data_IF_515728501732
#
_entry.id   IF_515728501732
#
_cell.length_a   1.000
_cell.length_b   1.000
_cell.length_c   1.000
_cell.angle_alpha   90.00
_cell.angle_beta   90.00
_cell.angle_gamma   90.00
#
_symmetry.space_group_name_H-M   'P 1'
#
loop_
_entity.id
_entity.type
_entity.pdbx_description
1 polymer ?
#
# COMPACT_ATOMS: atom_id res chain seq x y z
N UNK A 1 16.78 14.76 36.02
CA UNK A 1 16.50 14.19 34.57
C UNK A 1 17.22 14.57 33.31
N UNK A 2 18.42 13.89 33.84
CA UNK A 2 19.92 14.64 32.49
C UNK A 2 19.60 14.78 31.61
N UNK A 3 19.68 16.05 30.73
CA UNK A 3 19.26 16.18 29.02
C UNK A 3 20.93 15.58 28.53
N UNK A 4 20.67 14.22 27.61
CA UNK A 4 21.54 13.94 26.82
C UNK A 4 21.91 14.63 25.91
N UNK A 5 22.87 15.92 26.22
CA UNK A 5 23.56 16.57 25.25
C UNK A 5 24.67 15.58 24.43
N UNK A 6 24.72 15.93 23.18
CA UNK A 6 25.35 14.90 22.20
C UNK A 6 26.90 15.17 22.41
N UNK A 7 28.08 14.21 22.97
CA UNK A 7 29.43 14.77 23.08
C UNK A 7 29.78 15.00 21.68
N UNK A 8 30.29 16.40 21.35
CA UNK A 8 31.02 16.84 19.90
C UNK A 8 32.25 15.92 19.87
N UNK A 9 32.80 15.72 20.60
CA UNK A 9 34.07 15.27 20.59
C UNK A 9 34.85 13.58 20.37
N UNK A 10 34.15 13.35 19.12
CA UNK A 10 33.97 11.70 18.39
C UNK A 10 33.54 11.94 16.94
N UNK A 11 33.92 10.86 16.62
CA UNK A 11 33.52 10.09 15.15
C UNK A 11 31.80 10.34 15.18
N UNK A 12 30.98 11.57 15.42
CA UNK A 12 29.28 11.55 15.41
C UNK A 12 29.01 11.52 14.08
N UNK A 13 28.15 10.09 13.68
CA UNK A 13 27.74 10.20 12.64
C UNK A 13 26.38 11.12 12.65
N UNK A 14 26.55 12.02 11.55
CA UNK A 14 24.95 13.43 12.15
C UNK A 14 23.83 12.47 12.12
N UNK A 15 22.81 12.96 12.83
CA UNK A 15 21.76 12.01 12.47
C UNK A 15 20.79 12.30 10.86
N UNK A 16 20.28 11.36 10.30
CA UNK A 16 20.17 11.69 8.80
C UNK A 16 18.89 12.46 8.76
N UNK A 17 18.70 13.43 7.98
CA UNK A 17 17.70 14.32 7.71
C UNK A 17 16.43 13.30 7.60
N UNK A 18 15.35 13.69 8.16
CA UNK A 18 14.10 12.75 7.93
C UNK A 18 13.48 13.53 6.73
N UNK A 19 12.89 13.22 5.67
CA UNK A 19 12.35 13.14 4.58
C UNK A 19 10.99 12.78 4.54
N UNK A 20 10.16 13.59 5.16
CA UNK A 20 8.76 13.37 5.54
C UNK A 20 7.35 13.84 5.14
N UNK A 21 8.14 15.23 4.35
CA UNK A 21 7.48 15.82 3.13
C UNK A 21 6.95 15.64 1.49
N UNK A 22 8.09 14.95 1.58
CA UNK A 22 7.72 14.59 -0.56
C UNK A 22 8.83 13.44 -0.34
N UNK A 23 8.39 12.54 -1.30
CA UNK A 23 9.03 10.93 -1.63
C UNK A 23 10.13 11.58 -2.26
N UNK A 24 11.27 10.78 -1.97
CA UNK A 24 12.40 10.60 -2.72
C UNK A 24 13.11 9.18 -3.04
N UNK A 25 14.09 9.20 -3.37
CA UNK A 25 14.43 8.22 -4.04
C UNK A 25 14.52 6.70 -3.42
N UNK A 26 15.04 7.45 -1.92
CA UNK A 26 15.06 6.90 -0.92
C UNK A 26 14.39 5.78 -0.26
N UNK A 27 13.22 6.05 -0.73
CA UNK A 27 11.88 5.57 -0.27
C UNK A 27 11.61 4.20 -0.68
N UNK A 28 12.01 4.33 -2.44
CA UNK A 28 11.80 3.15 -3.00
C UNK A 28 13.06 1.70 -3.20
N UNK A 29 14.04 2.10 -2.36
CA UNK A 29 15.22 1.83 -1.76
C UNK A 29 15.18 0.39 -1.49
N UNK A 30 14.28 -0.16 -0.78
CA UNK A 30 14.37 -1.27 0.04
C UNK A 30 15.28 -1.41 1.54
N UNK A 31 15.69 0.11 1.57
CA UNK A 31 16.33 0.18 2.89
C UNK A 31 15.64 0.57 4.17
N UNK A 32 16.06 1.58 5.35
CA UNK A 32 15.70 2.05 6.23
C UNK A 32 14.38 2.82 5.90
N UNK A 33 14.98 3.93 4.69
CA UNK A 33 13.71 5.07 4.37
C UNK A 33 12.84 4.43 4.00
N UNK A 34 12.91 2.94 3.21
CA UNK A 34 11.09 2.59 2.65
C UNK A 34 10.44 1.67 3.83
N UNK A 35 11.57 1.38 4.78
CA UNK A 35 10.57 0.92 6.12
C UNK A 35 9.91 1.65 7.15
N UNK A 36 10.67 3.14 7.13
CA UNK A 36 10.06 4.64 7.45
C UNK A 36 8.82 4.95 6.77
N UNK A 37 8.96 4.85 5.44
CA UNK A 37 7.73 5.37 4.95
C UNK A 37 6.36 3.94 4.85
N UNK A 38 6.83 2.71 4.57
CA UNK A 38 5.95 1.95 5.45
C UNK A 38 5.28 1.90 6.41
N UNK A 39 6.04 2.16 8.13
CA UNK A 39 5.74 2.18 8.89
C UNK A 39 4.73 3.54 9.36
N UNK A 40 4.96 4.39 8.46
CA UNK A 40 4.07 6.01 9.21
C UNK A 40 3.41 6.07 8.14
N UNK A 41 3.36 5.36 7.43
CA UNK A 41 1.97 6.08 5.85
C UNK A 41 1.43 5.22 5.35
N UNK A 42 2.21 4.08 5.46
CA UNK A 42 1.03 2.86 4.32
C UNK A 42 -0.01 1.89 6.00
N UNK A 43 1.69 1.31 6.60
CA UNK A 43 0.67 0.74 7.97
C UNK A 43 -0.36 1.22 9.06
N UNK A 44 -0.66 2.72 8.83
CA UNK A 44 -1.72 2.96 9.76
C UNK A 44 -3.14 2.52 9.05
N UNK A 45 -3.12 2.61 7.73
CA UNK A 45 -4.19 2.92 6.83
C UNK A 45 -3.82 1.57 6.66
N UNK A 46 -3.23 0.62 5.56
CA UNK A 46 -3.64 -0.50 5.21
C UNK A 46 -3.70 -2.21 6.04
N UNK A 47 -3.43 -1.67 7.63
CA UNK A 47 -2.81 -2.76 8.24
C UNK A 47 -3.58 -3.73 8.14
N UNK A 48 -3.35 -4.81 8.33
CA UNK A 48 -4.22 -6.56 8.57
C UNK A 48 -3.08 -7.02 9.24
N UNK A 49 -3.51 -8.42 9.75
CA UNK A 49 -2.28 -9.45 10.77
C UNK A 49 -1.10 -10.04 9.95
N UNK A 50 -1.97 -10.47 8.67
CA UNK A 50 -0.66 -10.68 7.28
C UNK A 50 0.38 -9.69 7.06
N UNK A 51 0.36 -8.47 7.26
CA UNK A 51 0.96 -7.55 7.02
C UNK A 51 1.71 -6.78 7.89
N UNK A 52 1.48 -7.33 9.10
CA UNK A 52 2.40 -7.12 10.51
C UNK A 52 3.46 -8.32 10.63
N UNK A 53 3.09 -9.15 9.72
CA UNK A 53 4.31 -10.46 10.05
C UNK A 53 5.58 -9.82 9.28
N UNK A 54 5.33 -8.48 8.19
CA UNK A 54 6.42 -8.17 7.35
C UNK A 54 7.15 -8.92 6.64
N UNK A 55 6.59 -10.05 5.92
CA UNK A 55 7.09 -10.91 4.89
C UNK A 55 7.14 -10.37 3.63
N UNK A 56 7.80 -11.22 2.62
CA UNK A 56 8.12 -11.22 1.30
C UNK A 56 6.27 -11.46 0.61
N UNK A 57 5.57 -12.15 1.26
CA UNK A 57 4.36 -12.99 0.92
C UNK A 57 3.56 -12.53 2.33
N UNK A 58 2.05 -13.06 1.90
CA UNK A 58 1.06 -13.13 2.52
C UNK A 58 0.63 -14.64 2.67
N UNK A 59 0.85 -14.96 3.67
CA UNK A 59 0.22 -16.46 4.48
C UNK A 59 -1.25 -16.31 4.36
N UNK A 60 -2.21 -16.85 3.82
CA UNK A 60 -3.62 -17.00 3.62
C UNK A 60 -3.67 -18.47 3.80
N UNK A 61 -4.54 -18.85 5.38
CA UNK A 61 -4.82 -20.24 5.17
C UNK A 61 -6.18 -20.21 5.00
N UNK A 62 -6.54 -21.52 3.84
CA UNK A 62 -7.72 -21.90 3.69
C UNK A 62 -7.84 -22.95 4.27
N UNK A 63 -8.83 -22.85 5.30
CA UNK A 63 -9.28 -24.20 6.43
C UNK A 63 -9.42 -25.37 5.48
N UNK A 64 -8.30 -26.30 5.40
CA UNK A 64 -8.47 -27.49 4.77
C UNK A 64 -9.04 -28.75 5.62
N UNK A 65 -9.71 -27.93 7.03
CA UNK A 65 -10.82 -29.27 8.02
C UNK A 65 -12.32 -28.61 6.99
N UNK A 66 -12.16 -27.53 6.54
CA UNK A 66 -13.67 -27.27 5.91
C UNK A 66 -14.31 -28.02 4.80
N UNK A 67 -13.65 -28.74 3.90
CA UNK A 67 -13.85 -29.16 2.68
C UNK A 67 -14.10 -28.51 1.72
N UNK A 68 -13.18 -27.58 1.72
CA UNK A 68 -13.97 -26.35 0.91
C UNK A 68 -13.67 -27.28 -0.76
N UNK A 69 -15.39 -27.01 -1.30
CA UNK A 69 -15.51 -27.40 -2.76
C UNK A 69 -15.70 -25.86 -3.18
N UNK A 70 -15.32 -25.73 -4.20
CA UNK A 70 -15.32 -24.25 -4.80
C UNK A 70 -13.97 -23.68 -5.99
N UNK A 71 -13.67 -22.34 -6.04
CA UNK A 71 -12.75 -21.92 -7.24
C UNK A 71 -12.27 -20.48 -6.36
N UNK A 72 -11.53 -20.34 -6.92
CA UNK A 72 -10.68 -19.09 -6.45
C UNK A 72 -10.76 -18.31 -7.43
N UNK A 73 -11.24 -17.17 -7.20
CA UNK A 73 -10.86 -15.80 -8.84
C UNK A 73 -9.83 -14.99 -8.12
N UNK A 74 -9.14 -14.33 -9.34
CA UNK A 74 -7.69 -13.78 -9.23
C UNK A 74 -8.29 -12.87 -10.04
N UNK A 75 -8.52 -11.36 -9.91
CA UNK A 75 -8.14 -10.55 -10.73
C UNK A 75 -7.06 -9.46 -10.24
N UNK A 76 -6.67 -8.62 -11.45
CA UNK A 76 -5.45 -7.54 -11.81
C UNK A 76 -5.52 -6.41 -12.33
N UNK A 77 -5.42 -5.23 -11.92
CA UNK A 77 -6.00 -4.31 -12.39
C UNK A 77 -4.31 -2.72 -11.95
N UNK A 78 -4.53 -2.06 -13.11
CA UNK A 78 -3.64 -1.23 -13.06
C UNK A 78 -4.08 0.27 -13.05
N UNK A 79 -3.89 1.45 -12.36
CA UNK A 79 -4.70 2.21 -12.29
C UNK A 79 -3.58 3.44 -12.44
N UNK A 80 -3.84 4.32 -13.61
CA UNK A 80 -2.82 5.62 -14.02
C UNK A 80 -3.58 6.76 -14.31
N UNK A 81 -5.05 7.07 -13.51
CA UNK A 81 -5.82 8.00 -13.69
C UNK A 81 -5.08 9.37 -13.55
N UNK A 82 -5.23 10.30 -14.19
CA UNK A 82 -4.99 11.59 -13.98
C UNK A 82 -6.64 12.70 -14.35
N UNK A 83 -6.50 14.01 -13.39
CA UNK A 83 -6.12 13.97 -11.91
C UNK A 83 -6.16 12.46 -11.04
N UNK A 84 -5.05 12.35 -9.98
CA UNK A 84 -5.38 11.91 -9.18
C UNK A 84 -6.57 11.65 -7.95
N UNK A 85 -6.86 13.13 -7.68
CA UNK A 85 -8.41 13.29 -7.07
C UNK A 85 -9.39 13.91 -8.34
N UNK A 86 -10.65 13.35 -8.15
CA UNK A 86 -11.61 13.88 -9.67
C UNK A 86 -12.92 14.14 -8.71
N UNK A 87 -13.94 14.47 -9.63
CA UNK A 87 -15.34 14.68 -8.67
C UNK A 87 -15.99 13.23 -8.85
N UNK A 88 -16.36 13.04 -7.35
CA UNK A 88 -16.73 11.45 -7.22
C UNK A 88 -16.27 10.23 -6.38
N UNK A 89 -14.66 10.46 -6.76
CA UNK A 89 -13.63 9.66 -6.45
C UNK A 89 -11.91 10.34 -6.67
N UNK A 90 -11.35 9.28 -6.18
CA UNK A 90 -9.51 9.31 -6.35
C UNK A 90 -9.38 8.21 -7.15
N UNK A 91 -8.17 8.25 -7.22
CA UNK A 91 -7.28 6.89 -7.96
C UNK A 91 -7.49 5.79 -6.82
N UNK A 92 -7.43 5.74 -5.65
CA UNK A 92 -7.27 4.97 -4.07
C UNK A 92 -8.41 3.95 -4.23
N UNK A 93 -9.88 5.16 -4.39
CA UNK A 93 -10.92 4.62 -4.19
C UNK A 93 -11.27 3.87 -5.58
N UNK A 94 -10.72 4.30 -6.33
CA UNK A 94 -11.00 3.56 -7.95
C UNK A 94 -10.40 2.31 -7.97
N UNK A 95 -9.24 1.94 -7.08
CA UNK A 95 -8.20 1.20 -7.23
C UNK A 95 -8.50 -0.21 -6.16
N UNK A 96 -9.11 0.17 -5.44
CA UNK A 96 -10.39 -0.66 -4.39
C UNK A 96 -11.29 -1.14 -5.04
N UNK A 97 -12.23 -0.33 -5.72
CA UNK A 97 -13.11 -0.95 -6.75
C UNK A 97 -13.52 -1.08 -7.56
N UNK A 98 -12.61 -0.99 -8.46
CA UNK A 98 -12.26 -1.45 -9.75
C UNK A 98 -11.90 -3.49 -9.65
N UNK A 99 -10.90 -3.42 -8.84
CA UNK A 99 -10.43 -4.72 -8.52
C UNK A 99 -11.39 -5.02 -7.59
N UNK A 100 -12.61 -4.93 -6.64
CA UNK A 100 -13.59 -5.76 -5.83
C UNK A 100 -14.24 -5.93 -6.94
N UNK A 101 -14.58 -4.98 -7.75
CA UNK A 101 -15.77 -5.18 -8.75
C UNK A 101 -15.53 -6.60 -9.38
N UNK A 102 -14.51 -6.67 -10.08
CA UNK A 102 -13.50 -7.49 -11.15
C UNK A 102 -14.27 -8.96 -10.34
N UNK A 103 -13.41 -9.35 -9.56
CA UNK A 103 -13.54 -10.31 -8.19
C UNK A 103 -15.02 -10.88 -7.73
N UNK A 104 -16.21 -9.70 -7.74
CA UNK A 104 -17.61 -9.67 -7.78
C UNK A 104 -17.92 -10.45 -9.17
N UNK A 105 -17.82 -9.59 -10.24
CA UNK A 105 -18.36 -10.09 -11.26
C UNK A 105 -18.04 -11.36 -11.95
N UNK A 106 -16.76 -12.34 -11.42
CA UNK A 106 -17.12 -13.52 -11.26
C UNK A 106 -17.70 -14.61 -10.57
N UNK A 107 -18.55 -14.05 -9.91
CA UNK A 107 -19.32 -14.73 -8.73
C UNK A 107 -18.45 -14.66 -7.95
N UNK A 108 -17.00 -14.40 -7.36
CA UNK A 108 -16.88 -14.33 -5.85
C UNK A 108 -16.96 -13.85 -4.99
N UNK A 109 -17.16 -14.20 -3.67
CA UNK A 109 -16.81 -12.80 -2.52
C UNK A 109 -15.27 -12.60 -2.07
N UNK A 110 -14.83 -11.04 -2.61
CA UNK A 110 -13.94 -10.67 -2.39
C UNK A 110 -13.75 -10.86 -0.92
N UNK A 111 -12.21 -11.25 -0.47
CA UNK A 111 -11.81 -11.56 0.31
C UNK A 111 -10.61 -10.64 0.50
N UNK A 112 -9.58 -10.64 -0.44
CA UNK A 112 -8.35 -9.85 -0.16
C UNK A 112 -7.91 -8.93 -1.15
N UNK A 113 -6.99 -8.43 -0.78
CA UNK A 113 -6.44 -7.34 -1.87
C UNK A 113 -5.05 -6.88 -1.60
N UNK A 114 -4.01 -7.48 -2.58
CA UNK A 114 -2.67 -6.90 -2.62
C UNK A 114 -2.62 -5.23 -3.48
N UNK A 115 -1.76 -4.53 -2.98
CA UNK A 115 -1.42 -3.45 -3.71
C UNK A 115 0.10 -2.85 -3.79
N UNK A 116 0.20 -3.14 -5.00
CA UNK A 116 1.58 -2.19 -5.94
C UNK A 116 1.51 -0.91 -5.88
N UNK A 117 2.45 0.17 -5.02
CA UNK A 117 2.36 1.69 -5.60
C UNK A 117 4.20 2.06 -6.21
N UNK A 118 3.51 2.54 -7.40
CA UNK A 118 4.63 2.90 -8.10
C UNK A 118 4.80 4.64 -7.94
N UNK A 119 5.74 5.38 -7.41
CA UNK A 119 5.50 6.49 -7.04
C UNK A 119 6.11 7.30 -7.82
N UNK A 120 6.07 8.82 -7.81
CA UNK A 120 7.06 9.74 -8.65
C UNK A 120 7.83 10.66 -7.10
N UNK A 121 9.50 10.86 -7.58
CA UNK A 121 9.91 11.49 -6.77
C UNK A 121 9.34 12.98 -6.73
N UNK A 122 9.47 13.22 -5.37
CA UNK A 122 8.99 14.94 -5.64
C UNK A 122 6.98 14.49 -5.13
N UNK A 123 6.50 13.52 -5.33
CA UNK A 123 5.14 13.25 -4.85
C UNK A 123 4.97 14.01 -3.35
N UNK A 124 4.18 14.95 -2.85
CA UNK A 124 3.77 15.55 -1.70
C UNK A 124 3.40 13.70 -0.91
N UNK A 125 3.81 13.70 0.96
CA UNK A 125 3.63 12.60 1.38
C UNK A 125 2.05 12.99 1.76
N UNK A 126 1.45 13.88 1.97
CA UNK A 126 -0.02 14.36 2.00
C UNK A 126 -0.69 13.79 1.03
N UNK A 127 -0.30 13.84 0.27
CA UNK A 127 -0.86 13.32 -1.32
C UNK A 127 -1.28 11.78 -1.40
N UNK A 128 -0.01 11.19 -0.88
CA UNK A 128 -0.27 10.01 -0.53
C UNK A 128 -1.15 9.21 0.26
N UNK A 129 -0.61 9.67 1.34
CA UNK A 129 -2.07 9.68 3.16
C UNK A 129 -3.55 10.04 2.40
N UNK A 130 -3.44 10.83 1.58
CA UNK A 130 -5.01 11.28 1.14
C UNK A 130 -5.45 9.58 0.61
N UNK A 131 -5.07 9.44 -0.85
CA UNK A 131 -5.04 8.36 -1.41
C UNK A 131 -5.03 7.22 -0.44
N UNK A 132 -4.53 6.32 0.49
CA UNK A 132 -4.23 5.48 1.49
C UNK A 132 -5.39 5.53 2.10
N UNK A 133 -5.93 7.02 3.02
CA UNK A 133 -7.26 7.07 3.49
C UNK A 133 -8.62 6.21 2.74
N UNK A 134 -8.75 7.00 1.31
CA UNK A 134 -9.75 6.62 0.18
C UNK A 134 -9.53 5.37 0.01
N UNK A 135 -8.63 4.29 0.07
CA UNK A 135 -8.43 3.29 -0.31
C UNK A 135 -8.79 2.51 1.13
N UNK A 136 -8.50 2.63 2.45
CA UNK A 136 -8.80 1.98 3.80
C UNK A 136 -10.56 2.01 3.27
N UNK A 137 -10.90 3.47 3.44
CA UNK A 137 -12.60 3.97 3.20
C UNK A 137 -13.28 2.90 2.10
N UNK A 138 -12.28 2.12 1.47
CA UNK A 138 -12.94 1.61 0.33
C UNK A 138 -12.94 -0.24 0.37
N UNK A 139 -11.98 -0.38 0.93
CA UNK A 139 -11.74 -1.58 1.70
C UNK A 139 -12.41 -2.20 2.72
N UNK A 140 -12.21 -0.95 3.73
CA UNK A 140 -13.88 -1.43 4.47
C UNK A 140 -15.18 -1.58 4.33
N UNK A 141 -15.55 -0.50 3.31
CA UNK A 141 -17.00 -0.88 2.08
C UNK A 141 -16.94 -2.09 1.91
N UNK A 142 -16.25 -2.93 1.24
CA UNK A 142 -16.00 -4.15 0.71
C UNK A 142 -16.33 -5.28 1.40
N UNK A 143 -15.28 -4.97 2.62
CA UNK A 143 -15.47 -5.80 3.56
C UNK A 143 -13.89 -6.75 3.50
N UNK A 144 -13.60 -6.21 2.85
CA UNK A 144 -11.67 -6.97 2.18
C UNK A 144 -10.51 -6.21 2.57
N UNK A 145 -9.63 -7.16 2.65
CA UNK A 145 -7.74 -7.00 3.59
C UNK A 145 -6.96 -6.82 2.91
N UNK A 146 -6.46 -6.10 3.03
CA UNK A 146 -5.19 -5.78 2.30
C UNK A 146 -3.60 -7.02 3.22
N UNK A 147 -3.47 -7.83 2.34
CA UNK A 147 -2.63 -8.73 3.00
C UNK A 147 -0.75 -8.62 2.56
N UNK A 148 -0.89 -7.97 1.30
CA UNK A 148 0.29 -7.59 0.82
C UNK A 148 0.80 -6.33 -0.14
N UNK A 149 2.08 -5.99 0.13
CA UNK A 149 1.47 -4.48 -1.08
C UNK A 149 3.60 -4.52 -1.32
N UNK A 150 3.67 -3.78 -2.16
CA UNK A 150 5.16 -3.29 -2.44
C UNK A 150 5.09 -1.92 -2.52
N UNK A 151 6.22 -1.29 -2.72
CA UNK A 151 6.48 0.24 -2.65
C UNK A 151 7.57 0.49 -3.59
N UNK A 152 7.46 0.87 -4.73
CA UNK A 152 8.78 1.99 -5.82
C UNK A 152 8.76 3.09 -5.70
N UNK A 153 9.99 3.88 -6.36
CA UNK A 153 9.63 4.86 -6.67
C UNK A 153 10.66 5.08 -7.72
N UNK A 154 9.71 6.04 -8.75
CA UNK A 154 10.67 6.34 -10.00
C UNK A 154 11.16 7.76 -9.97
N UNK A 155 12.05 7.96 -10.93
CA UNK A 155 13.00 9.43 -11.28
C UNK A 155 12.08 10.21 -11.25
N UNK A 156 11.60 11.35 -10.98
CA UNK A 156 11.13 12.47 -11.83
C UNK A 156 10.82 12.58 -13.21
N UNK A 157 9.70 12.58 -13.66
CA UNK A 157 9.08 12.62 -14.88
C UNK A 157 9.12 11.25 -15.80
N UNK A 158 8.98 10.08 -14.80
CA UNK A 158 8.69 8.58 -15.82
C UNK A 158 7.39 8.08 -15.29
N UNK A 159 6.62 8.90 -14.31
CA UNK A 159 5.44 8.00 -13.61
C UNK A 159 4.85 9.41 -13.30
N UNK A 160 3.22 10.14 -13.59
CA UNK A 160 2.69 10.69 -13.55
C UNK A 160 1.77 10.95 -12.00
N UNK A 161 2.72 11.65 -10.82
CA UNK A 161 2.75 11.43 -9.98
C UNK A 161 2.58 10.16 -8.96
N UNK A 162 1.59 9.45 -9.05
CA UNK A 162 1.01 7.91 -8.71
C UNK A 162 -0.08 7.35 -9.67
N UNK A 163 0.89 6.11 -9.50
CA UNK A 163 0.06 4.65 -10.27
C UNK A 163 0.22 3.71 -8.99
N UNK A 164 -1.30 2.87 -9.23
CA UNK A 164 -1.39 2.03 -7.80
C UNK A 164 -1.62 0.63 -8.55
N UNK A 165 -1.54 -0.59 -8.50
CA UNK A 165 -1.82 -1.93 -8.97
C UNK A 165 -2.51 -2.75 -7.59
N UNK A 166 -3.48 -3.01 -8.11
CA UNK A 166 -4.74 -4.29 -6.77
C UNK A 166 -4.95 -5.30 -7.73
N UNK A 167 -4.10 -6.43 -6.78
CA UNK A 167 -4.79 -7.56 -6.65
C UNK A 167 -5.95 -7.83 -5.92
N UNK A 168 -6.98 -8.57 -6.52
CA UNK A 168 -8.09 -9.23 -5.75
C UNK A 168 -8.36 -10.90 -5.35
N UNK A 169 -8.03 -10.86 -5.01
CA UNK A 169 -8.65 -12.44 -4.28
C UNK A 169 -9.68 -12.74 -3.99
N UNK A 170 -10.44 -13.63 -4.26
CA UNK A 170 -12.14 -14.13 -3.77
C UNK A 170 -12.36 -14.85 -4.46
N UNK A 171 -13.40 -15.79 -3.27
CA UNK A 171 -13.91 -17.42 -3.48
C UNK A 171 -15.44 -17.27 -3.82
N UNK A 172 -15.81 -18.78 -5.07
CA UNK A 172 -16.71 -19.12 -4.89
C UNK A 172 -16.63 -20.35 -4.47
N UNK A 173 -17.88 -20.64 -3.71
CA UNK A 173 -18.58 -21.98 -2.97
C UNK A 173 -18.59 -22.87 -4.15
#
# INVERSE_FOLDING_TARGET
>A
MLKNTPTFEGPVCPLPLAHNEQIVMGHGSGGRMTQDLIQRVFFPHLNSSALAEGNDFARLNLLAEAGLQGSLSVSTDSHIVTPLFFPGGDIGKLAVCGTVNDVAMSGAVPLFLTAGFILEEGLPVETLERVLVSMEAAAREAGVQFVAGDTKVAERGKVDGLYINTTGIGWTP
#
